data_IF_937481632148
#
_entry.id   IF_937481632148
#
_cell.length_a   1.000
_cell.length_b   1.000
_cell.length_c   1.000
_cell.angle_alpha   90.00
_cell.angle_beta   90.00
_cell.angle_gamma   90.00
#
_symmetry.space_group_name_H-M   'P 1'
#
loop_
_entity.id
_entity.type
_entity.pdbx_description
1 polymer ?
#
# COMPACT_ATOMS: atom_id res chain seq x y z
N UNK A 1 27.87 0.51 -24.80
CA UNK A 1 28.69 0.15 -23.11
C UNK A 1 26.93 -0.76 -22.54
N UNK A 2 27.67 -2.31 -22.63
CA UNK A 2 27.02 -3.51 -22.27
C UNK A 2 25.85 -2.98 -21.18
N UNK A 3 24.66 -3.55 -20.93
CA UNK A 3 23.27 -3.16 -20.19
C UNK A 3 23.59 -4.47 -19.02
N UNK A 4 24.51 -4.40 -18.21
CA UNK A 4 24.36 -4.96 -16.57
C UNK A 4 23.39 -5.53 -16.15
N UNK A 5 22.35 -4.86 -16.29
CA UNK A 5 20.70 -4.83 -15.36
C UNK A 5 20.60 -6.04 -15.05
N UNK A 6 20.75 -7.01 -15.85
CA UNK A 6 20.74 -8.76 -14.97
C UNK A 6 21.60 -8.57 -13.76
N UNK A 7 22.94 -8.40 -14.27
CA UNK A 7 23.48 -8.14 -12.77
C UNK A 7 23.44 -7.22 -11.75
N UNK A 8 23.28 -5.89 -11.63
CA UNK A 8 22.59 -5.39 -10.93
C UNK A 8 21.16 -5.63 -10.18
N UNK A 9 20.30 -6.15 -10.70
CA UNK A 9 19.26 -7.02 -9.94
C UNK A 9 20.12 -8.09 -9.34
N UNK A 10 20.79 -9.01 -9.91
CA UNK A 10 21.06 -10.29 -8.73
C UNK A 10 21.77 -9.48 -7.53
N UNK A 11 22.80 -8.25 -7.95
CA UNK A 11 23.16 -7.97 -6.47
C UNK A 11 22.17 -6.80 -5.54
N UNK A 12 21.37 -6.07 -6.23
CA UNK A 12 20.26 -6.12 -5.48
C UNK A 12 19.05 -6.73 -5.06
N UNK A 13 19.31 -8.17 -5.25
CA UNK A 13 18.68 -9.69 -5.00
C UNK A 13 19.56 -9.76 -3.49
N UNK A 14 20.37 -9.91 -3.94
CA UNK A 14 21.78 -10.23 -2.79
C UNK A 14 21.52 -9.52 -1.26
N UNK A 15 21.58 -7.57 -1.67
CA UNK A 15 21.37 -7.51 -0.94
C UNK A 15 20.28 -7.17 0.26
N UNK A 16 19.11 -7.69 -0.48
CA UNK A 16 17.81 -8.32 -0.10
C UNK A 16 17.87 -9.06 1.07
N UNK A 17 18.54 -9.99 0.36
CA UNK A 17 18.87 -11.32 1.28
C UNK A 17 19.48 -11.41 2.39
N UNK A 18 20.56 -10.59 1.99
CA UNK A 18 21.56 -10.60 3.20
C UNK A 18 20.75 -9.74 4.45
N UNK A 19 20.24 -8.83 3.89
CA UNK A 19 19.33 -7.93 4.88
C UNK A 19 18.22 -8.62 5.93
N UNK A 20 17.60 -9.81 5.13
CA UNK A 20 16.73 -10.47 5.22
C UNK A 20 17.20 -11.51 6.12
N UNK A 21 18.41 -12.39 5.86
CA UNK A 21 19.57 -13.04 7.04
C UNK A 21 19.88 -12.18 8.45
N UNK A 22 19.83 -10.87 8.09
CA UNK A 22 20.48 -10.32 9.75
C UNK A 22 19.38 -10.07 10.31
N UNK A 23 18.19 -9.11 9.97
CA UNK A 23 17.17 -9.72 10.09
C UNK A 23 16.47 -10.81 11.16
N UNK A 24 16.47 -11.92 10.17
CA UNK A 24 16.27 -13.15 10.74
C UNK A 24 16.88 -13.15 12.13
N UNK A 25 18.74 -13.20 11.89
CA UNK A 25 19.25 -13.75 13.31
C UNK A 25 19.29 -12.61 14.36
N UNK A 26 19.14 -11.45 13.84
CA UNK A 26 18.27 -10.32 14.85
C UNK A 26 17.43 -10.58 15.81
N UNK A 27 16.06 -11.21 14.97
CA UNK A 27 15.04 -11.67 15.49
C UNK A 27 14.24 -10.27 15.17
N UNK A 28 14.53 -9.50 14.35
CA UNK A 28 13.75 -8.33 14.50
C UNK A 28 13.46 -8.47 12.41
N UNK A 29 12.19 -7.25 12.65
CA UNK A 29 11.89 -6.75 11.57
C UNK A 29 12.68 -6.82 9.93
N UNK A 30 12.19 -7.20 9.34
CA UNK A 30 13.21 -6.95 7.75
C UNK A 30 12.71 -5.40 7.66
N UNK A 31 11.96 -4.80 7.58
CA UNK A 31 11.68 -3.41 6.59
C UNK A 31 12.33 -2.28 6.82
N UNK A 32 13.08 -2.10 8.30
CA UNK A 32 14.04 -1.40 8.37
C UNK A 32 15.19 -1.93 7.77
N UNK A 33 15.67 -2.69 7.97
CA UNK A 33 16.99 -3.20 7.21
C UNK A 33 17.42 -2.96 5.81
N UNK A 34 15.91 -3.39 5.19
CA UNK A 34 16.05 -2.87 3.80
C UNK A 34 15.57 -1.65 3.50
N UNK A 35 14.35 -0.50 4.45
CA UNK A 35 15.48 0.55 3.89
C UNK A 35 16.46 0.98 4.21
N UNK A 36 17.27 0.34 5.36
CA UNK A 36 18.70 1.53 5.31
C UNK A 36 19.93 0.73 4.44
N UNK A 37 19.52 -0.42 3.77
CA UNK A 37 19.80 -0.99 2.68
C UNK A 37 19.65 -0.30 1.41
N UNK A 38 18.67 0.21 1.13
CA UNK A 38 18.26 0.98 0.23
C UNK A 38 18.97 2.61 -0.29
N UNK A 39 18.74 3.01 1.44
CA UNK A 39 19.29 4.32 2.09
C UNK A 39 21.15 4.27 1.36
N UNK A 40 21.58 2.98 1.64
CA UNK A 40 22.96 2.51 1.57
C UNK A 40 23.49 2.53 0.33
N UNK A 41 22.33 1.97 -0.98
CA UNK A 41 23.02 1.98 -2.24
C UNK A 41 22.44 3.13 -3.06
N UNK A 42 21.47 4.26 -2.86
CA UNK A 42 20.45 4.69 -3.43
C UNK A 42 21.30 5.69 -4.36
N UNK A 43 21.09 6.63 -5.52
CA UNK A 43 21.83 7.82 -5.59
C UNK A 43 22.83 8.49 -4.91
N UNK A 44 22.91 8.16 -3.45
CA UNK A 44 23.74 9.33 -2.60
C UNK A 44 24.94 8.28 -2.49
N UNK A 45 24.96 7.14 -2.83
CA UNK A 45 25.94 5.94 -2.05
C UNK A 45 26.95 6.34 -2.76
N UNK A 46 28.06 5.98 -1.91
CA UNK A 46 29.61 6.62 -1.78
C UNK A 46 30.12 5.69 -3.36
N UNK A 47 30.87 6.11 -3.92
CA UNK A 47 31.78 5.55 -5.09
C UNK A 47 32.95 4.56 -4.14
N UNK A 48 32.60 3.17 -4.17
CA UNK A 48 33.42 3.05 -4.17
C UNK A 48 34.76 2.06 -4.67
N UNK A 49 35.63 2.93 -5.04
CA UNK A 49 36.77 2.47 -6.40
C UNK A 49 35.81 1.74 -7.59
N UNK A 50 36.06 0.80 -8.15
CA UNK A 50 35.70 0.25 -9.21
C UNK A 50 34.02 -0.15 -9.61
N UNK A 51 33.64 -0.34 -8.26
CA UNK A 51 32.41 -0.66 -8.27
C UNK A 51 31.17 0.03 -7.97
N UNK A 52 30.28 0.63 -8.88
CA UNK A 52 29.08 1.50 -8.61
C UNK A 52 27.96 1.25 -8.31
N UNK A 53 27.61 1.03 -6.34
CA UNK A 53 26.42 0.66 -6.27
C UNK A 53 25.36 1.72 -6.29
N UNK A 54 25.38 2.47 -7.05
CA UNK A 54 24.25 3.53 -7.77
C UNK A 54 23.95 2.62 -8.20
N UNK A 55 22.60 2.29 -8.24
CA UNK A 55 21.57 1.23 -9.02
C UNK A 55 20.74 2.31 -10.36
N UNK A 56 21.33 3.14 -11.03
CA UNK A 56 20.60 4.34 -11.95
C UNK A 56 20.03 3.56 -12.81
N UNK A 57 20.94 2.81 -13.36
CA UNK A 57 19.90 2.44 -14.87
C UNK A 57 18.84 1.52 -14.62
N UNK A 58 18.64 0.98 -13.10
CA UNK A 58 18.12 -0.20 -12.79
C UNK A 58 17.05 0.25 -12.10
N UNK A 59 17.43 1.30 -11.35
CA UNK A 59 16.74 2.03 -10.70
C UNK A 59 14.91 2.04 -10.80
N UNK A 60 14.46 2.27 -12.41
CA UNK A 60 12.74 2.15 -12.88
C UNK A 60 12.62 0.62 -12.96
N UNK A 61 13.51 -0.39 -12.86
CA UNK A 61 13.30 -1.59 -12.67
C UNK A 61 12.98 -2.04 -11.42
N UNK A 62 13.94 -2.18 -10.75
CA UNK A 62 13.69 -2.20 -9.06
C UNK A 62 12.90 -1.88 -8.57
N UNK A 63 12.47 -0.21 -8.87
CA UNK A 63 10.97 0.41 -8.35
C UNK A 63 9.94 -0.05 -8.71
N UNK A 64 9.56 -0.88 -10.44
CA UNK A 64 8.52 -1.79 -10.92
C UNK A 64 8.56 -3.08 -10.07
N UNK A 65 9.47 -3.62 -9.85
CA UNK A 65 9.83 -4.95 -8.95
C UNK A 65 9.11 -4.42 -7.72
N UNK A 66 10.10 -3.71 -6.80
CA UNK A 66 9.26 -3.54 -5.46
C UNK A 66 7.97 -2.97 -5.54
N UNK A 67 6.93 -2.57 -6.23
CA UNK A 67 5.73 -2.09 -6.72
C UNK A 67 4.89 -3.44 -6.50
N UNK A 68 5.21 -4.14 -7.82
CA UNK A 68 4.94 -5.36 -7.92
C UNK A 68 4.89 -6.51 -6.34
N UNK A 69 6.20 -6.88 -5.82
CA UNK A 69 6.00 -7.48 -4.65
C UNK A 69 5.32 -6.87 -3.22
N UNK A 70 4.60 -5.79 -3.58
CA UNK A 70 3.66 -4.84 -2.45
C UNK A 70 2.77 -5.18 -3.15
N UNK A 71 2.42 -5.22 -4.06
CA UNK A 71 0.85 -5.70 -4.88
C UNK A 71 0.91 -7.33 -4.40
N UNK A 72 1.54 -8.35 -4.39
CA UNK A 72 1.75 -9.44 -4.40
C UNK A 72 1.22 -9.80 -2.61
N UNK A 73 2.18 -9.01 -1.82
CA UNK A 73 2.15 -8.90 -0.60
C UNK A 73 0.54 -8.44 -0.19
N UNK A 74 0.16 -7.42 -0.46
CA UNK A 74 -1.46 -7.49 0.04
C UNK A 74 -2.64 -7.97 -0.53
N UNK A 75 -2.33 -8.60 -1.81
CA UNK A 75 -2.97 -9.90 -2.31
C UNK A 75 -2.92 -10.89 -1.34
N UNK A 76 -1.72 -11.23 -1.35
CA UNK A 76 -1.91 -12.66 -0.25
C UNK A 76 -2.51 -12.33 0.86
N UNK A 77 -2.36 -11.39 1.75
CA UNK A 77 -3.06 -10.69 2.95
C UNK A 77 -4.37 -10.89 2.78
N UNK A 78 -5.10 -10.03 1.55
CA UNK A 78 -6.27 -10.16 1.33
C UNK A 78 -6.92 -11.60 1.31
N UNK A 79 -6.43 -12.81 0.60
CA UNK A 79 -6.95 -14.24 0.58
C UNK A 79 -6.84 -14.75 2.09
N UNK A 80 -6.35 -14.51 2.89
CA UNK A 80 -6.67 -15.02 4.05
C UNK A 80 -7.93 -14.31 4.89
N UNK A 81 -8.32 -13.65 4.47
CA UNK A 81 -9.69 -12.75 5.01
C UNK A 81 -10.94 -12.96 4.28
N UNK A 82 -11.60 -12.94 5.13
CA UNK A 82 -13.16 -12.61 4.62
C UNK A 82 -14.04 -11.10 4.89
N UNK A 83 -14.28 -10.43 3.46
CA UNK A 83 -14.96 -9.87 3.21
C UNK A 83 -16.59 -9.60 4.53
N UNK A 84 -17.10 -11.01 4.50
CA UNK A 84 -18.37 -10.65 5.68
C UNK A 84 -17.79 -10.27 6.96
N UNK A 85 -16.75 -10.41 7.53
CA UNK A 85 -16.01 -10.55 9.10
C UNK A 85 -15.66 -8.61 8.66
N UNK A 86 -14.87 -8.14 7.77
CA UNK A 86 -14.63 -6.77 7.53
C UNK A 86 -15.90 -6.10 7.76
N UNK A 87 -16.76 -5.75 7.21
CA UNK A 87 -18.23 -5.52 6.69
C UNK A 87 -19.09 -4.95 8.60
N UNK A 88 -18.75 -6.58 9.14
CA UNK A 88 -19.60 -6.48 10.22
C UNK A 88 -18.90 -5.71 11.72
N UNK A 89 -17.18 -5.89 10.95
CA UNK A 89 -16.43 -4.62 11.89
C UNK A 89 -17.03 -2.68 11.56
N UNK A 90 -17.56 -2.30 10.69
CA UNK A 90 -17.04 -1.54 9.70
C UNK A 90 -17.49 0.09 10.70
N UNK A 91 -18.54 -0.11 11.99
CA UNK A 91 -18.56 0.49 12.65
C UNK A 91 -17.39 0.95 13.30
N UNK A 92 -17.27 -0.08 14.28
CA UNK A 92 -15.53 -0.32 15.23
C UNK A 92 -14.48 0.58 14.10
N UNK A 93 -14.61 0.45 12.88
CA UNK A 93 -13.35 0.38 11.83
C UNK A 93 -13.47 2.18 11.64
N UNK A 94 -14.94 2.30 11.43
CA UNK A 94 -15.25 4.19 11.26
C UNK A 94 -14.64 4.98 12.70
N UNK A 95 -15.15 4.32 14.03
CA UNK A 95 -14.90 4.84 15.29
C UNK A 95 -13.73 4.97 15.33
N UNK A 96 -12.66 3.51 15.27
CA UNK A 96 -11.56 3.77 15.53
C UNK A 96 -10.65 4.42 14.91
N UNK A 97 -11.14 4.47 13.65
CA UNK A 97 -10.41 5.43 12.39
C UNK A 97 -10.38 6.90 12.55
N UNK A 98 -11.73 7.28 12.64
CA UNK A 98 -11.82 9.05 13.07
C UNK A 98 -10.90 8.80 14.44
N UNK A 99 -11.47 8.27 15.33
CA UNK A 99 -10.87 8.97 16.49
C UNK A 99 -8.89 8.66 16.43
N UNK A 100 -8.47 7.50 15.42
CA UNK A 100 -6.94 7.49 15.45
C UNK A 100 -6.69 8.45 14.63
N UNK A 101 -7.13 9.09 13.65
CA UNK A 101 -7.09 10.25 12.69
C UNK A 101 -6.34 11.41 13.02
N UNK A 102 -7.79 11.78 13.91
CA UNK A 102 -8.34 12.90 14.60
C UNK A 102 -6.92 13.14 15.79
N UNK A 103 -6.62 12.13 16.35
CA UNK A 103 -5.78 12.41 17.14
C UNK A 103 -4.16 12.43 16.55
N UNK A 104 -3.59 11.65 15.63
CA UNK A 104 -2.63 12.31 15.14
C UNK A 104 -2.41 12.85 14.08
N UNK A 105 -3.67 13.39 13.47
CA UNK A 105 -4.01 15.16 12.81
C UNK A 105 -3.77 15.93 13.73
N UNK A 106 -4.46 15.91 14.91
CA UNK A 106 -3.87 17.26 15.80
C UNK A 106 -2.65 16.91 16.18
N UNK A 107 -2.00 15.93 16.79
CA UNK A 107 -0.58 16.10 16.79
C UNK A 107 0.29 16.81 15.73
N UNK A 108 0.25 16.49 14.62
CA UNK A 108 0.72 16.85 13.37
C UNK A 108 0.52 18.18 13.12
N UNK A 109 -0.36 18.99 13.25
CA UNK A 109 -0.59 20.14 13.41
C UNK A 109 -0.30 20.88 14.25
N UNK A 110 -0.19 20.46 15.69
CA UNK A 110 0.11 21.56 16.80
C UNK A 110 1.55 21.92 16.75
N UNK A 111 2.46 21.11 16.56
CA UNK A 111 4.26 21.56 16.75
C UNK A 111 4.23 22.32 15.65
N UNK A 112 4.11 22.18 14.39
CA UNK A 112 4.13 23.36 13.21
C UNK A 112 3.60 24.43 13.50
N UNK A 113 2.08 24.57 14.00
CA UNK A 113 1.45 25.25 14.29
C UNK A 113 2.11 26.64 15.55
N UNK A 114 2.94 25.75 16.72
CA UNK A 114 3.63 26.06 17.89
C UNK A 114 5.20 27.06 17.14
N UNK A 115 5.34 26.57 16.40
CA UNK A 115 6.65 27.07 16.07
C UNK A 115 6.14 28.27 14.45
N UNK A 116 5.44 28.35 14.22
CA UNK A 116 4.71 29.30 13.94
C UNK A 116 5.01 29.42 12.22
N UNK A 117 4.85 28.22 11.80
CA UNK A 117 5.15 27.96 10.50
C UNK A 117 3.95 28.32 9.29
N UNK A 118 4.35 28.62 8.12
CA UNK A 118 2.68 28.97 7.12
C UNK A 118 1.90 27.41 6.97
N UNK A 119 0.89 27.90 6.96
CA UNK A 119 -0.58 26.61 6.63
C UNK A 119 0.07 25.41 5.25
N UNK A 120 0.74 25.92 4.69
CA UNK A 120 0.96 24.76 3.39
C UNK A 120 1.94 24.00 4.16
N UNK A 121 2.76 24.16 4.89
CA UNK A 121 4.10 23.47 5.64
C UNK A 121 3.19 22.33 6.45
N UNK A 122 2.82 23.55 7.26
CA UNK A 122 1.86 22.78 8.85
C UNK A 122 0.83 21.14 8.07
N UNK A 123 0.27 21.26 6.53
CA UNK A 123 -0.66 20.59 5.86
C UNK A 123 0.54 19.85 5.73
N UNK A 124 0.90 20.05 5.07
CA UNK A 124 2.37 18.93 4.16
C UNK A 124 2.92 18.01 6.08
N UNK A 125 3.58 18.75 6.76
CA UNK A 125 3.73 18.12 7.66
C UNK A 125 2.87 16.79 8.60
N UNK A 126 1.07 17.41 8.95
CA UNK A 126 0.58 16.91 9.13
C UNK A 126 -0.37 15.66 8.52
N UNK A 127 0.18 15.78 7.20
CA UNK A 127 -0.21 14.73 6.41
C UNK A 127 1.20 13.44 6.86
N UNK A 128 1.98 14.15 7.27
CA UNK A 128 3.32 13.01 7.12
C UNK A 128 2.97 12.16 8.38
N UNK A 129 2.95 12.88 9.68
CA UNK A 129 2.80 12.78 10.83
C UNK A 129 1.23 11.74 10.95
N UNK A 130 -0.05 11.86 10.20
CA UNK A 130 -0.91 11.36 10.67
C UNK A 130 -1.67 9.75 9.93
N UNK A 131 -0.60 9.70 8.75
CA UNK A 131 -0.78 8.99 7.72
C UNK A 131 -0.12 7.04 8.01
N UNK A 132 -0.40 5.87 8.22
CA UNK A 132 0.37 4.88 8.16
C UNK A 132 0.74 4.15 7.18
N UNK A 133 2.48 3.22 7.24
CA UNK A 133 2.30 3.05 5.52
C UNK A 133 1.19 1.11 5.76
N UNK A 134 -0.10 1.45 5.12
CA UNK A 134 -0.48 -0.05 4.68
C UNK A 134 0.43 -1.38 4.60
N UNK A 135 1.30 -1.04 3.37
CA UNK A 135 2.30 -2.44 3.04
C UNK A 135 3.02 -2.46 4.16
N UNK A 136 3.70 -1.91 4.75
CA UNK A 136 4.91 -1.75 6.02
C UNK A 136 3.95 -3.18 7.10
N UNK A 137 2.52 -2.32 7.45
CA UNK A 137 2.01 -3.13 8.40
C UNK A 137 1.40 -4.21 8.11
N UNK A 138 1.11 -3.96 6.86
CA UNK A 138 0.47 -5.66 6.44
C UNK A 138 2.30 -6.51 6.59
N UNK A 139 3.07 -6.34 5.68
CA UNK A 139 4.59 -7.08 5.53
C UNK A 139 4.55 -7.70 7.18
N UNK A 140 4.40 -6.76 8.31
CA UNK A 140 4.88 -6.72 9.85
C UNK A 140 4.27 -8.25 10.11
N UNK A 141 2.72 -8.24 9.93
CA UNK A 141 1.50 -8.84 10.38
C UNK A 141 2.11 -10.49 9.91
N UNK A 142 2.23 -10.76 8.17
CA UNK A 142 2.39 -11.67 7.88
C UNK A 142 4.39 -12.49 8.57
N UNK A 143 4.91 -11.29 8.82
CA UNK A 143 6.15 -11.93 9.71
C UNK A 143 6.41 -12.37 10.68
N UNK A 144 5.45 -11.43 11.33
CA UNK A 144 4.57 -12.11 12.93
C UNK A 144 3.93 -13.20 12.71
N UNK A 145 3.47 -13.58 11.26
CA UNK A 145 2.53 -14.85 11.84
C UNK A 145 0.89 -14.81 12.87
N UNK A 146 0.57 -13.11 12.34
CA UNK A 146 -0.60 -12.75 13.18
C UNK A 146 -2.16 -12.55 12.20
N UNK A 147 -1.32 -13.08 10.43
CA UNK A 147 -3.15 -12.39 9.66
C UNK A 147 -4.05 -13.03 10.18
N UNK A 148 -3.91 -14.46 10.96
CA UNK A 148 -5.23 -15.12 10.97
C UNK A 148 -5.81 -14.49 12.46
N UNK A 149 -5.50 -13.35 13.28
CA UNK A 149 -5.89 -12.80 14.22
C UNK A 149 -6.74 -12.50 14.61
N UNK A 150 -7.79 -11.98 15.46
CA UNK A 150 -8.75 -10.90 15.54
C UNK A 150 -8.62 -9.56 15.30
N UNK A 151 -7.55 -9.64 16.30
CA UNK A 151 -7.00 -7.81 15.83
C UNK A 151 -6.94 -7.46 14.48
N UNK A 152 -6.09 -8.02 13.65
CA UNK A 152 -5.68 -8.38 12.52
C UNK A 152 -7.16 -7.82 11.32
N UNK A 153 -8.57 -7.82 11.43
CA UNK A 153 -9.27 -7.56 10.96
C UNK A 153 -9.60 -5.65 11.16
N UNK A 154 -9.44 -5.59 12.38
CA UNK A 154 -9.65 -4.09 12.88
C UNK A 154 -8.49 -3.35 11.87
N UNK A 155 -7.45 -4.27 12.13
CA UNK A 155 -6.02 -3.39 11.65
C UNK A 155 -6.03 -2.63 10.42
N UNK A 156 -6.45 -4.00 9.24
CA UNK A 156 -7.02 -3.86 8.19
C UNK A 156 -7.90 -2.89 7.83
N UNK A 157 -9.36 -3.08 8.25
CA UNK A 157 -9.80 -1.91 8.37
C UNK A 157 -9.68 -0.79 8.44
N UNK A 158 -8.69 -0.56 9.36
CA UNK A 158 -8.10 0.44 9.68
C UNK A 158 -7.06 1.16 8.52
N UNK A 159 -6.59 0.57 7.81
CA UNK A 159 -5.64 0.81 6.86
C UNK A 159 -6.32 1.18 5.39
N UNK A 160 -7.40 0.78 5.22
CA UNK A 160 -8.69 0.94 3.99
C UNK A 160 -9.20 2.34 4.73
N UNK A 161 -9.70 2.33 5.72
CA UNK A 161 -10.15 3.90 6.01
C UNK A 161 -9.11 4.97 6.08
N UNK A 162 -7.82 4.78 6.51
CA UNK A 162 -6.46 5.95 6.43
C UNK A 162 -6.50 5.86 4.52
N UNK A 163 -6.71 5.36 3.80
CA UNK A 163 -5.97 5.14 2.70
C UNK A 163 -7.48 6.28 1.77
N UNK A 164 -8.81 5.63 2.06
CA UNK A 164 -9.45 6.75 2.15
C UNK A 164 -9.59 8.20 2.61
N UNK A 165 -9.06 8.57 3.89
CA UNK A 165 -8.55 10.01 4.06
C UNK A 165 -7.28 10.30 3.61
N UNK A 166 -6.56 9.53 2.99
CA UNK A 166 -5.11 10.10 2.26
C UNK A 166 -5.56 10.34 0.84
N UNK A 167 -6.38 9.79 0.06
CA UNK A 167 -6.88 10.31 -1.25
C UNK A 167 -7.90 11.81 -0.93
N UNK A 168 -8.46 11.79 -0.15
CA UNK A 168 -9.27 12.79 0.36
C UNK A 168 -8.52 14.46 0.55
N UNK A 169 -7.42 13.99 1.69
CA UNK A 169 -6.43 14.48 2.03
C UNK A 169 -5.67 15.44 1.13
N UNK A 170 -4.25 14.18 0.24
CA UNK A 170 -3.96 14.84 -1.28
C UNK A 170 -4.50 15.77 -2.00
N UNK A 171 -6.20 15.64 -2.05
CA UNK A 171 -6.79 16.29 -2.89
C UNK A 171 -7.40 17.89 -2.54
N UNK A 172 -7.22 17.90 -0.77
CA UNK A 172 -7.45 18.84 -0.16
C UNK A 172 -6.33 19.61 -0.46
N UNK A 173 -4.98 18.93 -0.16
CA UNK A 173 -3.61 19.55 -0.04
C UNK A 173 -3.33 20.22 -1.57
N UNK A 174 -3.77 18.93 -2.22
CA UNK A 174 -3.43 19.61 -3.88
C UNK A 174 -4.13 20.91 -4.22
N UNK A 175 -5.03 21.03 -4.28
CA UNK A 175 -5.81 22.68 -4.52
C UNK A 175 -5.35 23.53 -3.70
N UNK A 176 -5.11 23.69 -2.65
CA UNK A 176 -4.55 24.22 -1.37
C UNK A 176 -3.36 24.90 -2.01
N UNK A 177 -2.07 23.92 -2.20
CA UNK A 177 -0.68 24.26 -2.20
C UNK A 177 -0.69 24.59 -3.80
N UNK A 178 -1.41 23.81 -4.50
CA UNK A 178 -0.98 24.26 -6.20
C UNK A 178 -1.73 25.72 -6.99
N UNK A 179 -3.12 25.49 -6.51
CA UNK A 179 -3.61 26.05 -7.09
C UNK A 179 -4.53 27.42 -6.45
N UNK A 180 -4.02 27.66 -4.79
CA UNK A 180 -4.44 28.56 -4.31
C UNK A 180 -6.50 28.42 -4.25
N UNK A 181 -7.05 27.68 -4.59
CA UNK A 181 -8.19 27.68 -4.63
C UNK A 181 -9.21 26.39 -4.62
N UNK A 182 -9.74 26.33 -3.41
CA UNK A 182 -10.37 24.47 -3.48
C UNK A 182 -11.81 25.29 -3.47
N UNK A 183 -12.47 24.49 -4.75
CA UNK A 183 -13.29 24.53 -5.11
C UNK A 183 -13.85 23.02 -3.87
N UNK A 184 -14.94 23.45 -3.02
CA UNK A 184 -15.53 22.24 -2.04
C UNK A 184 -15.95 21.30 -3.11
N UNK A 185 -16.45 21.27 -3.61
CA UNK A 185 -16.78 20.53 -4.93
C UNK A 185 -15.60 19.51 -5.45
N UNK A 186 -14.06 19.66 -5.70
CA UNK A 186 -13.54 18.81 -6.19
C UNK A 186 -13.03 17.78 -4.73
N UNK A 187 -13.19 18.53 -3.84
CA UNK A 187 -12.96 17.47 -2.32
C UNK A 187 -14.11 16.39 -2.18
N UNK A 188 -15.30 16.88 -2.22
CA UNK A 188 -16.84 16.08 -2.38
C UNK A 188 -16.41 15.11 -3.19
N UNK A 189 -15.97 15.46 -4.51
CA UNK A 189 -15.99 14.36 -5.80
C UNK A 189 -14.97 13.30 -5.70
N UNK A 190 -13.61 14.02 -5.14
CA UNK A 190 -12.70 13.08 -4.72
C UNK A 190 -13.20 11.91 -3.14
N UNK A 191 -13.69 12.29 -2.12
CA UNK A 191 -13.41 11.26 -1.41
C UNK A 191 -14.66 10.35 -1.87
N UNK A 192 -16.54 11.18 -2.71
CA UNK A 192 -17.33 10.14 -3.20
C UNK A 192 -16.81 9.05 -4.27
N UNK A 193 -15.84 9.40 -4.38
CA UNK A 193 -14.76 8.67 -5.66
C UNK A 193 -13.98 7.29 -5.28
N UNK A 194 -12.67 7.54 -4.33
CA UNK A 194 -12.40 6.98 -3.69
C UNK A 194 -13.44 6.14 -2.61
N UNK A 195 -14.49 6.47 -1.73
CA UNK A 195 -15.08 5.49 -0.91
C UNK A 195 -16.05 4.91 -1.80
N UNK A 196 -16.86 5.53 -3.20
CA UNK A 196 -17.43 4.92 -3.95
C UNK A 196 -17.20 3.66 -4.23
N UNK A 197 -15.44 3.86 -4.98
CA UNK A 197 -14.64 2.87 -5.49
C UNK A 197 -14.71 1.62 -4.56
N UNK A 198 -14.27 1.95 -3.41
CA UNK A 198 -14.03 0.99 -2.20
C UNK A 198 -15.51 -0.27 -1.98
N UNK A 199 -16.36 0.90 -1.83
CA UNK A 199 -17.30 -0.02 -1.51
C UNK A 199 -18.15 -0.81 -2.60
N UNK A 200 -17.88 -0.20 -3.76
CA UNK A 200 -18.59 -0.86 -4.86
C UNK A 200 -18.00 -2.26 -5.08
N UNK A 201 -16.34 -1.91 -5.02
CA UNK A 201 -15.30 -3.18 -5.45
C UNK A 201 -15.92 -4.16 -4.07
N UNK A 202 -16.00 -3.91 -2.78
CA UNK A 202 -16.09 -4.92 -1.89
C UNK A 202 -17.54 -5.51 -2.43
N UNK A 203 -19.04 -4.32 -2.46
CA UNK A 203 -20.49 -5.31 -3.33
C UNK A 203 -20.40 -5.88 -3.87
N UNK A 204 -19.72 -5.64 -5.05
CA UNK A 204 -19.58 -5.99 -6.39
C UNK A 204 -18.54 -7.52 -6.22
N UNK A 205 -17.58 -7.37 -5.82
CA UNK A 205 -17.10 -8.21 -5.39
C UNK A 205 -17.74 -9.77 -4.61
N UNK A 206 -18.29 -9.15 -3.39
CA UNK A 206 -19.28 -10.10 -3.14
C UNK A 206 -20.40 -10.72 -3.81
N UNK A 207 -21.18 -10.27 -4.63
CA UNK A 207 -21.63 -10.21 -5.70
C UNK A 207 -21.63 -11.40 -6.88
N UNK A 208 -20.39 -10.90 -7.10
CA UNK A 208 -19.80 -11.52 -8.26
C UNK A 208 -18.63 -12.59 -8.21
N UNK A 209 -18.26 -13.12 -6.76
CA UNK A 209 -17.86 -14.28 -6.22
C UNK A 209 -18.11 -15.33 -7.13
N UNK A 210 -19.23 -15.79 -7.08
CA UNK A 210 -20.29 -16.98 -7.71
C UNK A 210 -20.13 -16.74 -8.96
N UNK A 211 -20.04 -15.75 -9.90
CA UNK A 211 -19.50 -15.32 -11.42
C UNK A 211 -18.61 -16.31 -11.73
N UNK A 212 -17.13 -15.25 -10.31
CA UNK A 212 -15.76 -15.47 -10.41
C UNK A 212 -15.57 -17.19 -10.55
N UNK A 213 -15.98 -17.26 -9.46
CA UNK A 213 -16.04 -18.87 -10.06
C UNK A 213 -16.29 -19.97 -11.46
N UNK A 214 -17.39 -19.58 -11.78
CA UNK A 214 -17.68 -19.78 -13.11
C UNK A 214 -16.30 -19.71 -13.94
N UNK A 215 -15.76 -18.37 -13.60
CA UNK A 215 -15.08 -17.57 -14.81
C UNK A 215 -13.33 -18.24 -14.90
N UNK A 216 -13.01 -19.03 -13.22
CA UNK A 216 -11.87 -18.97 -12.73
C UNK A 216 -11.78 -20.60 -12.79
N UNK A 217 -13.02 -21.39 -13.07
CA UNK A 217 -13.38 -22.66 -13.56
C UNK A 217 -12.45 -23.06 -14.90
N UNK A 218 -10.64 -23.25 -14.18
CA UNK A 218 -10.06 -22.83 -15.52
C UNK A 218 -9.13 -23.89 -15.26
N UNK A 219 -8.98 -25.09 -16.48
CA UNK A 219 -9.01 -26.29 -16.05
C UNK A 219 -7.14 -26.57 -16.39
N UNK A 220 -6.27 -25.31 -16.23
CA UNK A 220 -5.08 -25.31 -16.53
C UNK A 220 -4.05 -24.19 -15.47
N UNK A 221 -3.51 -24.16 -14.54
CA UNK A 221 -2.82 -23.53 -13.69
C UNK A 221 -2.22 -22.09 -14.26
N UNK A 222 -1.32 -22.56 -14.99
CA UNK A 222 -1.14 -21.57 -15.69
C UNK A 222 -1.67 -20.44 -16.14
N UNK A 223 -2.54 -20.88 -16.63
CA UNK A 223 -3.87 -20.00 -17.69
C UNK A 223 -4.63 -19.08 -16.35
N UNK A 224 -5.03 -19.71 -15.30
CA UNK A 224 -5.56 -19.17 -13.68
C UNK A 224 -4.45 -18.55 -13.38
N UNK A 225 -2.96 -18.64 -13.49
CA UNK A 225 -1.95 -17.60 -12.74
C UNK A 225 -2.05 -16.39 -13.30
N UNK A 226 -2.26 -16.62 -14.69
CA UNK A 226 -2.14 -15.14 -16.17
C UNK A 226 -3.39 -14.48 -15.41
N UNK A 227 -4.30 -15.28 -15.46
CA UNK A 227 -6.00 -14.24 -15.06
C UNK A 227 -5.77 -13.81 -14.15
N UNK A 228 -5.57 -14.38 -12.94
CA UNK A 228 -5.02 -13.47 -11.57
C UNK A 228 -4.43 -12.58 -11.69
N UNK A 229 -3.37 -12.82 -12.09
CA UNK A 229 -2.35 -11.80 -12.31
C UNK A 229 -2.47 -10.31 -13.29
N UNK A 230 -3.21 -10.55 -14.61
CA UNK A 230 -3.93 -9.29 -15.20
C UNK A 230 -4.88 -8.61 -13.92
N UNK A 231 -5.86 -9.70 -13.38
CA UNK A 231 -7.11 -8.94 -12.79
C UNK A 231 -6.75 -8.34 -12.10
N UNK A 232 -5.07 -8.81 -10.78
CA UNK A 232 -4.22 -8.00 -10.25
C UNK A 232 -4.31 -6.93 -10.50
N UNK A 233 -2.83 -6.66 -11.35
CA UNK A 233 -2.30 -5.09 -12.65
C UNK A 233 -3.69 -5.08 -12.78
N UNK A 234 -4.67 -4.98 -13.61
CA UNK A 234 -5.70 -3.64 -13.56
C UNK A 234 -6.34 -3.17 -12.75
N UNK A 235 -6.50 -3.97 -11.73
CA UNK A 235 -7.47 -3.26 -10.81
C UNK A 235 -6.26 -2.21 -10.05
N UNK A 236 -4.92 -2.88 -9.60
CA UNK A 236 -4.49 -2.00 -8.58
C UNK A 236 -3.99 -0.83 -9.29
N UNK A 237 -3.63 -1.02 -10.78
CA UNK A 237 -3.37 0.05 -11.79
C UNK A 237 -4.32 1.01 -12.14
N UNK A 238 -6.19 0.84 -11.80
CA UNK A 238 -7.01 1.10 -11.75
C UNK A 238 -7.21 2.06 -10.72
N UNK A 239 -6.89 1.30 -9.41
CA UNK A 239 -6.86 2.16 -8.25
C UNK A 239 -6.19 3.24 -8.09
N UNK A 240 -5.09 3.67 -8.75
CA UNK A 240 -3.93 4.34 -8.88
C UNK A 240 -4.86 5.58 -9.88
N UNK A 241 -5.25 5.44 -10.56
CA UNK A 241 -6.21 6.07 -11.16
C UNK A 241 -7.30 6.96 -10.56
N UNK A 242 -7.43 6.86 -9.69
CA UNK A 242 -8.96 7.54 -8.67
C UNK A 242 -7.83 7.93 -7.30
N UNK A 243 -7.12 7.75 -7.23
CA UNK A 243 -6.12 8.21 -6.06
C UNK A 243 -5.74 7.63 -4.93
N UNK A 244 -6.58 6.63 -4.90
CA UNK A 244 -6.32 4.90 -3.92
C UNK A 244 -5.09 4.71 -3.86
N UNK A 245 -4.25 4.18 -3.58
CA UNK A 245 -2.95 3.12 -3.30
C UNK A 245 -3.12 1.84 -3.77
N UNK A 246 -2.82 1.89 -5.09
CA UNK A 246 -2.53 0.14 -5.97
C UNK A 246 -2.44 -0.65 -5.21
N UNK A 247 -1.56 -1.02 -4.11
CA UNK A 247 -1.76 -1.64 -2.63
C UNK A 247 -2.99 -2.27 -2.33
N UNK A 248 -3.71 -1.26 -1.84
CA UNK A 248 -5.14 -1.59 -1.92
C UNK A 248 -6.19 -1.96 -2.67
N UNK A 249 -5.98 -1.68 -4.22
CA UNK A 249 -6.42 -2.27 -5.26
C UNK A 249 -6.40 -3.83 -5.34
N UNK A 250 -4.69 -4.04 -4.92
CA UNK A 250 -4.49 -5.72 -4.70
C UNK A 250 -5.06 -5.89 -3.40
N UNK A 251 -5.62 -5.53 -2.47
CA UNK A 251 -5.97 -6.43 -1.16
C UNK A 251 -7.48 -6.29 -1.43
N UNK A 252 -8.27 -5.61 -1.36
CA UNK A 252 -9.24 -6.00 -2.16
C UNK A 252 -9.94 -6.80 -3.23
N UNK A 253 -8.89 -7.30 -3.86
CA UNK A 253 -8.89 -8.40 -5.42
C UNK A 253 -8.82 -9.75 -4.41
N UNK A 254 -7.73 -10.01 -3.30
CA UNK A 254 -7.65 -11.43 -2.37
C UNK A 254 -8.52 -10.97 -1.75
N UNK A 255 -9.26 -10.02 -1.27
CA UNK A 255 -10.49 -10.26 -0.18
C UNK A 255 -11.72 -11.00 -1.09
N UNK A 256 -11.60 -10.81 -2.28
CA UNK A 256 -12.99 -11.13 -3.80
C UNK A 256 -12.71 -12.97 -3.99
N UNK A 257 -11.73 -13.10 -3.80
CA UNK A 257 -10.83 -14.27 -4.53
C UNK A 257 -11.00 -15.28 -2.95
N UNK A 258 -11.30 -14.85 -2.05
CA UNK A 258 -11.27 -15.15 -0.52
C UNK A 258 -12.18 -15.91 -0.52
N UNK A 259 -13.60 -15.44 -0.85
CA UNK A 259 -15.05 -15.63 -0.82
C UNK A 259 -15.54 -16.81 -2.08
N UNK A 260 -14.64 -16.74 -2.83
CA UNK A 260 -14.95 -17.54 -3.89
C UNK A 260 -14.54 -19.30 -3.46
N UNK A 261 -15.30 -19.90 -3.86
CA UNK A 261 -14.57 -21.76 -3.49
C UNK A 261 -14.01 -22.21 -4.69
N UNK A 262 -12.59 -21.61 -4.42
CA UNK A 262 -11.55 -22.25 -5.25
C UNK A 262 -11.06 -23.67 -4.77
#
# INVERSE_FOLDING_TARGET
MGNYLLFEIGLALCIVAASGLLAARLRFPIVPLLILAGMAVGPHAPVIGMLDFRFIKSAPLIEFMGRLGVLFLLFYLGLEFSVGRLLNAGRSIFLGGTIYMAINFTLGIMLPVMWGWPLKEILVVAGIISISSSAIVAKVLVELKRTVRPETEMILGLMLYQDVFVAIYLSIVSGLVLTGATSHESVFMSAGIALGFMLAFILLGRKLAPRLNKLLDIPSDEVFMLVIFAFLTLVAGFSETIHVAEAIGALLVGLILAETDM
#
